data_IF_907312250658
#
_entry.id   IF_907312250658
#
_cell.length_a   1.000
_cell.length_b   1.000
_cell.length_c   1.000
_cell.angle_alpha   90.00
_cell.angle_beta   90.00
_cell.angle_gamma   90.00
#
_symmetry.space_group_name_H-M   'P 1'
#
loop_
_entity.id
_entity.type
_entity.pdbx_description
1 polymer ?
#
# COMPACT_ATOMS: atom_id res chain seq x y z
N UNK A 1 -31.34 47.67 -61.59
CA UNK A 1 -31.72 47.23 -60.59
C UNK A 1 -31.04 45.96 -60.42
N UNK A 2 -29.84 45.62 -60.04
CA UNK A 2 -29.10 44.22 -60.14
C UNK A 2 -29.27 43.69 -58.29
N UNK A 3 -29.97 42.45 -58.39
CA UNK A 3 -29.56 41.78 -56.73
C UNK A 3 -28.38 41.21 -56.31
N UNK A 4 -28.20 41.31 -55.33
CA UNK A 4 -26.97 40.82 -55.06
C UNK A 4 -27.16 39.25 -55.09
N UNK A 5 -25.89 38.82 -55.66
CA UNK A 5 -25.40 37.16 -55.27
C UNK A 5 -25.10 36.62 -53.80
N UNK A 6 -25.74 35.82 -53.50
CA UNK A 6 -25.41 35.56 -52.25
C UNK A 6 -24.48 33.97 -52.87
N UNK A 7 -23.54 34.69 -51.91
CA UNK A 7 -22.13 33.64 -51.85
C UNK A 7 -22.54 32.26 -50.91
N UNK A 8 -22.64 31.04 -51.35
CA UNK A 8 -22.90 29.96 -50.53
C UNK A 8 -21.86 29.91 -49.50
N UNK A 9 -21.52 30.02 -48.66
CA UNK A 9 -20.33 29.70 -47.30
C UNK A 9 -20.68 28.08 -47.22
N UNK A 10 -19.70 27.42 -48.02
CA UNK A 10 -20.19 25.93 -47.56
C UNK A 10 -19.28 25.51 -46.62
N UNK A 11 -19.53 24.28 -45.67
CA UNK A 11 -18.97 23.42 -44.73
C UNK A 11 -17.86 24.22 -44.24
N UNK A 12 -17.39 25.00 -43.01
CA UNK A 12 -16.34 25.28 -42.73
C UNK A 12 -15.74 23.60 -42.06
N UNK A 13 -14.35 23.04 -43.00
CA UNK A 13 -13.96 21.88 -42.62
C UNK A 13 -12.91 22.24 -41.40
N UNK A 14 -13.86 21.50 -40.30
CA UNK A 14 -12.84 21.56 -39.33
C UNK A 14 -11.65 21.07 -39.35
N UNK A 15 -10.16 21.83 -39.14
CA UNK A 15 -9.15 21.66 -39.54
C UNK A 15 -8.37 20.42 -38.58
N UNK A 16 -7.26 19.85 -38.87
CA UNK A 16 -6.79 18.52 -38.28
C UNK A 16 -6.26 19.49 -36.72
N UNK A 17 -6.05 20.49 -36.52
CA UNK A 17 -5.96 20.87 -35.32
C UNK A 17 -6.52 20.89 -34.21
N UNK A 18 -8.01 20.39 -34.54
CA UNK A 18 -9.09 20.80 -33.82
C UNK A 18 -9.30 19.06 -32.95
N UNK A 19 -9.14 18.18 -34.21
CA UNK A 19 -8.71 17.01 -33.43
C UNK A 19 -8.14 16.58 -32.66
N UNK A 20 -6.61 17.58 -32.89
CA UNK A 20 -5.75 17.36 -32.09
C UNK A 20 -5.36 17.49 -29.95
N UNK A 21 -6.44 18.93 -30.24
CA UNK A 21 -6.51 19.33 -29.04
C UNK A 21 -7.79 18.67 -28.33
N UNK A 22 -8.96 17.83 -28.68
CA UNK A 22 -9.56 16.98 -28.12
C UNK A 22 -9.01 15.55 -27.34
N UNK A 23 -7.94 15.11 -28.23
CA UNK A 23 -7.53 14.22 -27.86
C UNK A 23 -6.42 14.33 -26.16
N UNK A 24 -5.88 15.62 -27.03
CA UNK A 24 -4.83 16.12 -25.18
C UNK A 24 -5.80 15.88 -23.80
N UNK A 25 -7.05 16.65 -24.54
CA UNK A 25 -7.44 17.16 -22.96
C UNK A 25 -8.65 15.42 -22.81
N UNK A 26 -8.63 14.44 -23.32
CA UNK A 26 -9.30 13.04 -22.89
C UNK A 26 -8.51 12.71 -21.95
N UNK A 27 -7.05 12.16 -22.59
CA UNK A 27 -5.66 11.82 -21.96
C UNK A 27 -5.86 11.96 -20.52
N UNK A 28 -5.73 13.84 -20.54
CA UNK A 28 -5.36 14.45 -19.36
C UNK A 28 -6.80 14.30 -17.94
N UNK A 29 -7.70 13.99 -18.78
CA UNK A 29 -8.79 13.84 -17.78
C UNK A 29 -8.58 12.42 -17.38
N UNK A 30 -8.68 11.71 -18.19
CA UNK A 30 -8.64 9.87 -17.46
C UNK A 30 -7.35 9.68 -16.48
N UNK A 31 -6.26 10.60 -16.86
CA UNK A 31 -5.20 10.63 -15.77
C UNK A 31 -5.92 11.38 -14.50
N UNK A 32 -6.14 12.43 -14.41
CA UNK A 32 -6.68 13.08 -13.55
C UNK A 32 -7.43 12.35 -12.68
N UNK A 33 -8.35 11.11 -13.26
CA UNK A 33 -8.71 10.08 -12.63
C UNK A 33 -8.73 9.15 -11.79
N UNK A 34 -7.82 8.15 -12.94
CA UNK A 34 -6.86 7.23 -12.39
C UNK A 34 -6.17 7.47 -11.47
N UNK A 35 -4.79 8.29 -11.54
CA UNK A 35 -4.34 8.45 -10.48
C UNK A 35 -4.60 8.72 -9.11
N UNK A 36 -5.58 9.22 -9.01
CA UNK A 36 -6.10 9.37 -7.32
C UNK A 36 -6.60 7.84 -6.83
N UNK A 37 -6.87 7.37 -8.34
CA UNK A 37 -7.63 5.98 -7.62
C UNK A 37 -6.69 4.38 -7.84
N UNK A 38 -5.66 4.72 -8.62
CA UNK A 38 -4.31 3.88 -8.17
C UNK A 38 -3.66 3.91 -7.28
N UNK A 39 -3.20 5.65 -6.14
CA UNK A 39 -3.05 6.02 -5.28
C UNK A 39 -4.03 5.30 -4.38
N UNK A 40 -5.57 5.32 -3.89
CA UNK A 40 -6.17 4.46 -2.86
C UNK A 40 -6.40 3.71 -3.06
N UNK A 41 -6.05 2.59 -4.18
CA UNK A 41 -6.22 1.24 -4.25
C UNK A 41 -4.98 0.80 -3.68
N UNK A 42 -3.89 1.27 -3.97
CA UNK A 42 -2.32 1.28 -2.96
C UNK A 42 -2.53 1.23 -1.99
N UNK A 43 -3.14 2.51 -1.31
CA UNK A 43 -3.01 2.49 0.03
C UNK A 43 -4.00 1.45 0.79
N UNK A 44 -5.07 0.85 -0.20
CA UNK A 44 -5.97 -0.22 0.04
C UNK A 44 -5.24 -1.45 0.63
N UNK A 45 -4.81 -1.66 -0.58
CA UNK A 45 -3.77 -3.24 -0.15
C UNK A 45 -2.85 -3.10 0.50
N UNK A 46 -1.92 -1.67 0.72
CA UNK A 46 -1.19 -1.93 1.71
C UNK A 46 -2.05 -2.09 2.77
N UNK A 47 -2.92 -1.34 3.36
CA UNK A 47 -3.31 -1.28 4.84
C UNK A 47 -4.41 -2.67 5.20
N UNK A 48 -5.12 -3.42 4.22
CA UNK A 48 -5.59 -4.19 4.59
C UNK A 48 -5.21 -5.87 4.58
N UNK A 49 -5.44 -6.57 5.79
CA UNK A 49 -5.14 -7.51 6.06
C UNK A 49 -5.70 -8.82 5.86
N UNK A 50 -7.03 -8.36 6.04
CA UNK A 50 -8.45 -9.38 5.69
C UNK A 50 -8.18 -9.85 4.21
N UNK A 51 -8.90 -11.33 3.77
CA UNK A 51 -9.34 -11.40 2.38
C UNK A 51 -10.51 -10.83 2.17
N UNK A 52 -10.86 -9.90 1.46
CA UNK A 52 -12.02 -9.04 1.21
C UNK A 52 -12.24 -9.71 -0.41
N UNK A 53 -13.57 -10.42 -0.21
CA UNK A 53 -13.87 -11.14 -2.01
C UNK A 53 -12.83 -10.24 -3.09
N UNK A 54 -12.57 -9.74 -3.37
CA UNK A 54 -12.06 -8.52 -4.35
C UNK A 54 -10.79 -8.40 -4.18
N UNK A 55 -9.76 -9.10 -4.67
CA UNK A 55 -7.83 -9.00 -4.50
C UNK A 55 -7.68 -7.14 -4.65
N UNK A 56 -7.40 -6.40 -3.73
CA UNK A 56 -7.19 -5.39 -3.65
C UNK A 56 -5.56 -4.78 -4.85
N UNK A 57 -4.76 -5.77 -4.57
CA UNK A 57 -3.84 -5.46 -5.22
C UNK A 57 -3.50 -6.28 -7.02
N UNK A 58 -4.75 -6.65 -7.09
CA UNK A 58 -5.09 -7.17 -8.53
C UNK A 58 -6.11 -5.74 -9.30
N UNK A 59 -6.64 -5.25 -8.31
CA UNK A 59 -7.48 -4.03 -8.68
C UNK A 59 -6.22 -2.57 -8.95
N UNK A 60 -5.45 -2.44 -8.01
CA UNK A 60 -4.04 -1.84 -8.49
C UNK A 60 -3.43 -1.88 -9.55
N UNK A 61 -3.16 -2.73 -9.92
CA UNK A 61 -2.35 -3.77 -11.01
C UNK A 61 -3.22 -3.00 -12.17
N UNK A 62 -4.37 -3.58 -12.42
CA UNK A 62 -5.53 -3.11 -13.69
C UNK A 62 -5.40 -1.91 -13.92
N UNK A 63 -5.48 -1.00 -12.89
CA UNK A 63 -5.54 0.57 -12.62
C UNK A 63 -4.20 1.12 -13.22
N UNK A 64 -3.17 0.70 -12.75
CA UNK A 64 -2.20 1.09 -13.44
C UNK A 64 -1.73 0.78 -14.47
N UNK A 65 -1.70 -0.48 -14.72
CA UNK A 65 -1.76 -0.95 -16.56
C UNK A 65 -3.09 -0.13 -17.27
N UNK A 66 -3.49 0.62 -17.25
CA UNK A 66 -4.95 1.36 -17.40
C UNK A 66 -4.07 3.01 -17.73
N UNK A 67 -3.33 3.19 -16.73
CA UNK A 67 -1.99 4.42 -16.70
C UNK A 67 -1.37 4.27 -17.98
N UNK A 68 -0.62 3.09 -17.58
CA UNK A 68 0.66 2.61 -18.51
C UNK A 68 0.30 2.44 -20.11
N UNK A 69 -1.06 2.51 -20.19
CA UNK A 69 -1.56 2.41 -21.64
C UNK A 69 -1.82 3.73 -22.19
N UNK A 70 -2.44 4.50 -21.66
CA UNK A 70 -2.25 6.13 -21.97
C UNK A 70 -0.61 6.60 -22.38
N UNK A 71 0.13 6.43 -21.30
CA UNK A 71 1.34 6.58 -21.71
C UNK A 71 2.18 7.13 -23.11
N UNK A 72 2.25 6.40 -24.30
CA UNK A 72 1.97 6.65 -25.46
C UNK A 72 1.20 8.13 -25.77
N UNK A 73 0.04 8.34 -25.77
CA UNK A 73 -0.61 9.32 -25.82
C UNK A 73 -0.10 10.29 -25.26
N UNK A 74 0.13 10.55 -23.86
CA UNK A 74 0.93 11.64 -22.96
C UNK A 74 2.21 11.80 -22.89
N UNK A 75 2.98 10.90 -23.86
CA UNK A 75 4.46 11.00 -23.89
C UNK A 75 4.53 11.91 -25.16
N UNK A 76 3.70 11.71 -26.45
CA UNK A 76 3.21 12.87 -27.09
C UNK A 76 3.08 14.07 -27.04
N UNK A 77 2.18 14.14 -26.47
CA UNK A 77 2.21 15.65 -25.52
C UNK A 77 3.22 16.47 -24.85
N UNK A 78 3.91 15.57 -23.94
CA UNK A 78 4.82 15.83 -23.11
C UNK A 78 6.19 16.32 -23.94
N UNK A 79 6.31 15.41 -24.82
CA UNK A 79 7.70 15.54 -26.12
C UNK A 79 7.64 17.34 -26.50
N UNK A 80 6.15 17.28 -26.90
CA UNK A 80 5.82 18.76 -27.59
C UNK A 80 5.89 20.33 -26.45
N UNK A 81 5.45 19.65 -25.58
CA UNK A 81 5.90 20.81 -24.14
C UNK A 81 7.15 20.63 -23.96
N UNK A 82 7.95 19.78 -23.69
CA UNK A 82 9.51 19.87 -23.29
C UNK A 82 10.29 21.02 -24.44
N UNK A 83 10.18 20.88 -25.31
CA UNK A 83 10.72 21.55 -26.84
C UNK A 83 10.75 23.11 -26.14
N UNK A 84 9.24 23.67 -25.12
CA UNK A 84 8.59 24.50 -24.65
C UNK A 84 9.77 25.20 -23.75
N UNK A 85 10.92 25.70 -23.72
CA UNK A 85 11.31 26.48 -22.48
C UNK A 85 10.60 26.90 -21.47
N UNK A 86 9.79 25.80 -20.61
CA UNK A 86 9.10 26.17 -19.38
C UNK A 86 9.21 25.47 -17.88
N UNK A 87 9.51 26.41 -16.98
CA UNK A 87 9.81 25.20 -15.81
C UNK A 87 9.01 24.67 -15.08
N UNK A 88 7.71 24.70 -15.54
CA UNK A 88 6.96 23.06 -15.59
C UNK A 88 7.31 22.03 -15.92
N UNK A 89 8.52 22.41 -17.08
CA UNK A 89 9.03 20.96 -17.67
C UNK A 89 9.76 19.66 -16.60
N UNK A 90 10.27 20.48 -15.18
CA UNK A 90 11.14 19.83 -14.53
C UNK A 90 10.13 18.77 -13.77
N UNK A 91 8.48 19.34 -13.41
CA UNK A 91 8.12 18.53 -12.59
C UNK A 91 7.23 17.97 -13.26
N UNK A 92 7.29 18.12 -14.60
CA UNK A 92 6.54 17.09 -15.68
C UNK A 92 7.49 15.68 -15.96
N UNK A 93 8.78 16.12 -16.05
CA UNK A 93 9.95 14.94 -16.02
C UNK A 93 9.74 14.10 -15.23
N UNK A 94 10.08 14.60 -13.80
CA UNK A 94 10.07 14.28 -12.52
C UNK A 94 8.70 13.17 -12.05
N UNK A 95 7.66 13.72 -12.53
CA UNK A 95 6.44 13.04 -12.51
C UNK A 95 6.27 11.49 -13.26
N UNK A 96 6.86 11.65 -14.45
CA UNK A 96 6.74 10.62 -15.60
C UNK A 96 7.89 9.64 -15.18
N UNK A 97 8.93 10.14 -14.31
CA UNK A 97 10.16 9.49 -14.02
C UNK A 97 9.22 8.68 -13.13
N UNK A 98 8.64 9.07 -11.62
CA UNK A 98 8.57 8.64 -10.69
C UNK A 98 7.38 7.68 -10.83
N UNK A 99 6.49 7.78 -11.67
CA UNK A 99 5.30 7.18 -12.27
C UNK A 99 5.79 5.95 -13.67
N UNK A 100 6.87 5.60 -13.75
CA UNK A 100 7.75 4.97 -14.73
C UNK A 100 8.49 3.84 -13.52
N UNK A 101 8.82 4.08 -12.30
CA UNK A 101 9.47 3.35 -11.52
C UNK A 101 8.31 2.45 -10.77
N UNK A 102 7.46 3.63 -10.89
CA UNK A 102 5.93 2.61 -9.41
C UNK A 102 5.88 1.47 -10.70
N UNK A 103 5.79 1.68 -11.85
CA UNK A 103 5.13 0.72 -12.67
C UNK A 103 6.09 -0.36 -12.76
N UNK A 104 7.46 -0.25 -13.42
CA UNK A 104 8.74 -0.92 -13.59
C UNK A 104 8.58 -2.10 -12.22
N UNK A 105 8.46 -1.49 -11.05
CA UNK A 105 8.91 -1.86 -9.51
C UNK A 105 7.31 -2.96 -9.26
N UNK A 106 6.32 -2.41 -9.46
CA UNK A 106 4.99 -2.76 -9.28
C UNK A 106 5.08 -4.13 -10.02
N UNK A 107 5.81 -4.27 -11.26
CA UNK A 107 5.69 -5.41 -12.33
C UNK A 107 6.56 -6.24 -11.52
N UNK A 108 7.67 -5.83 -11.68
CA UNK A 108 8.66 -7.21 -10.64
C UNK A 108 8.34 -7.47 -9.72
N UNK A 109 7.51 -6.56 -8.59
CA UNK A 109 7.46 -7.18 -7.27
C UNK A 109 6.22 -8.02 -7.97
N UNK A 110 4.91 -7.85 -8.72
CA UNK A 110 4.27 -8.89 -9.05
C UNK A 110 5.10 -10.09 -9.62
N UNK A 111 5.82 -10.23 -10.59
CA UNK A 111 6.44 -11.32 -10.69
C UNK A 111 7.34 -11.92 -9.73
N UNK A 112 7.81 -11.66 -8.66
CA UNK A 112 8.85 -12.34 -7.50
C UNK A 112 10.37 -12.32 -7.91
N UNK A 113 10.69 -11.19 -9.06
CA UNK A 113 11.77 -11.45 -9.48
C UNK A 113 12.66 -10.99 -8.95
N UNK A 114 12.76 -10.12 -7.70
CA UNK A 114 13.65 -9.78 -6.72
C UNK A 114 12.88 -9.03 -5.34
N UNK A 115 13.45 -9.24 -4.18
CA UNK A 115 12.38 -7.95 -2.97
C UNK A 115 13.39 -7.40 -3.02
N UNK A 116 14.47 -6.94 -3.24
CA UNK A 116 16.00 -5.83 -3.19
C UNK A 116 16.15 -5.39 -4.46
N UNK A 117 16.98 -4.32 -4.19
CA UNK A 117 17.53 -3.64 -5.14
C UNK A 117 18.42 -2.66 -4.34
N UNK A 118 20.26 -3.09 -4.08
CA UNK A 118 20.66 -2.35 -3.25
C UNK A 118 20.07 -2.74 -1.58
N UNK A 119 20.01 -1.37 -0.84
CA UNK A 119 19.43 -1.30 0.65
C UNK A 119 18.00 -1.22 0.58
N UNK A 120 17.44 -1.25 -0.46
CA UNK A 120 16.02 -0.79 -0.36
C UNK A 120 15.23 -1.97 -0.82
N UNK A 121 13.85 -2.39 -0.23
CA UNK A 121 13.15 -3.49 -0.83
C UNK A 121 12.56 -2.79 -1.81
N UNK A 122 12.03 -3.72 -2.96
CA UNK A 122 11.41 -3.44 -4.09
C UNK A 122 9.88 -2.68 -3.48
N UNK A 123 9.92 -3.33 -2.61
CA UNK A 123 8.26 -2.32 -1.86
C UNK A 123 8.37 -0.63 -1.30
N UNK A 124 9.58 -1.06 -0.83
CA UNK A 124 9.57 0.58 -0.17
C UNK A 124 10.78 1.84 -1.70
N UNK A 125 10.88 0.77 -2.96
CA UNK A 125 10.91 1.65 -4.00
C UNK A 125 9.65 2.04 -4.61
N UNK A 126 8.98 1.48 -4.71
CA UNK A 126 7.12 0.64 -5.43
C UNK A 126 6.40 2.13 -4.71
N UNK A 127 6.56 2.15 -3.08
CA UNK A 127 5.78 3.24 -2.20
C UNK A 127 6.40 4.35 -2.41
N UNK A 128 7.60 4.78 -2.30
CA UNK A 128 8.15 5.88 -2.34
C UNK A 128 8.23 6.50 -3.60
N UNK A 129 8.32 5.91 -4.38
CA UNK A 129 8.06 6.33 -6.08
C UNK A 129 6.50 6.97 -6.26
N UNK A 130 5.55 6.06 -5.35
CA UNK A 130 4.16 6.38 -5.48
C UNK A 130 3.76 7.82 -4.82
N UNK A 131 4.63 7.95 -3.66
CA UNK A 131 4.18 9.18 -2.72
C UNK A 131 4.43 9.79 -3.51
N UNK A 132 6.02 9.74 -3.61
CA UNK A 132 6.87 11.45 -4.69
C UNK A 132 5.77 11.63 -6.18
N UNK A 133 5.25 10.85 -6.54
CA UNK A 133 4.09 10.91 -7.57
C UNK A 133 3.20 12.01 -7.06
N UNK A 134 2.22 11.54 -6.00
CA UNK A 134 1.25 12.47 -5.34
C UNK A 134 1.45 13.75 -5.23
N UNK A 135 3.15 13.79 -4.85
CA UNK A 135 3.19 15.10 -4.15
C UNK A 135 4.02 15.93 -5.86
N UNK A 136 3.99 15.47 -6.61
CA UNK A 136 4.54 15.88 -8.69
C UNK A 136 3.04 15.84 -9.26
N UNK A 137 2.26 15.35 -8.70
CA UNK A 137 1.09 15.00 -9.12
C UNK A 137 0.15 16.61 -8.72
N UNK A 138 0.28 16.70 -7.70
CA UNK A 138 -0.46 18.41 -7.11
C UNK A 138 0.13 19.16 -7.62
N UNK A 139 1.71 19.42 -7.81
CA UNK A 139 2.70 20.58 -8.34
C UNK A 139 2.10 20.79 -9.60
N UNK A 140 1.65 19.54 -10.24
CA UNK A 140 1.89 19.62 -12.20
C UNK A 140 0.06 19.90 -12.03
N UNK A 141 -0.70 19.59 -11.46
CA UNK A 141 -2.18 20.50 -11.02
C UNK A 141 -2.00 21.59 -10.70
N UNK A 142 -1.70 22.12 -10.15
CA UNK A 142 -1.60 23.67 -9.75
C UNK A 142 -0.97 24.64 -10.93
N UNK A 143 0.27 24.15 -12.13
CA UNK A 143 0.92 24.61 -12.99
C UNK A 143 -0.58 24.36 -14.31
N UNK A 144 -1.57 22.77 -14.29
CA UNK A 144 -1.92 22.65 -15.22
C UNK A 144 -3.55 22.51 -15.11
N UNK A 145 -4.65 22.71 -14.44
CA UNK A 145 -5.99 22.62 -13.81
C UNK A 145 -6.29 22.15 -15.12
N UNK A 146 -6.58 20.35 -14.76
CA UNK A 146 -8.16 20.13 -15.75
C UNK A 146 -9.28 20.20 -14.89
N UNK A 147 -10.19 21.68 -15.64
CA UNK A 147 -11.84 21.15 -15.30
C UNK A 147 -12.68 20.47 -16.34
N UNK A 148 -13.62 19.34 -14.98
CA UNK A 148 -14.49 18.79 -15.92
C UNK A 148 -15.42 19.63 -16.53
N UNK A 149 -16.14 19.26 -17.45
CA UNK A 149 -17.20 19.77 -18.06
C UNK A 149 -18.71 18.65 -18.19
N UNK A 150 -19.86 18.97 -18.46
CA UNK A 150 -20.98 18.37 -18.05
C UNK A 150 -20.86 16.82 -19.40
N UNK A 151 -20.00 17.61 -20.91
CA UNK A 151 -19.62 17.01 -21.98
C UNK A 151 -18.63 16.36 -21.80
N UNK A 152 -17.81 16.08 -21.03
CA UNK A 152 -16.75 14.87 -20.68
C UNK A 152 -17.22 13.55 -20.80
N UNK A 153 -18.86 13.51 -19.94
CA UNK A 153 -19.50 12.55 -19.25
C UNK A 153 -20.42 11.58 -20.05
N UNK A 154 -20.07 11.72 -22.05
CA UNK A 154 -20.99 11.44 -22.64
C UNK A 154 -20.76 9.65 -22.58
N UNK A 155 -21.81 8.90 -23.91
CA UNK A 155 -22.29 7.81 -23.72
C UNK A 155 -20.47 7.05 -24.23
N UNK A 156 -19.74 8.30 -25.11
CA UNK A 156 -18.47 7.83 -26.12
C UNK A 156 -17.21 7.79 -24.98
N UNK A 157 -17.11 8.72 -23.92
CA UNK A 157 -16.64 8.25 -22.76
C UNK A 157 -16.41 7.14 -22.21
N UNK A 158 -17.65 7.13 -22.13
CA UNK A 158 -18.41 5.87 -20.98
C UNK A 158 -16.77 4.32 -21.38
N UNK A 159 -17.90 4.46 -23.11
CA UNK A 159 -17.51 2.89 -23.82
C UNK A 159 -15.80 3.35 -24.17
N UNK A 160 -15.18 3.83 -23.78
CA UNK A 160 -13.65 4.25 -24.06
C UNK A 160 -13.50 4.08 -22.68
N UNK A 161 -13.55 4.58 -21.94
CA UNK A 161 -12.92 4.45 -20.47
C UNK A 161 -13.46 2.68 -19.87
N UNK A 162 -14.43 2.16 -20.14
CA UNK A 162 -14.75 1.14 -20.13
C UNK A 162 -14.05 -0.08 -21.12
N UNK A 163 -13.52 0.59 -22.16
CA UNK A 163 -12.55 -0.50 -23.26
C UNK A 163 -11.10 -0.17 -22.16
N UNK A 164 -10.77 0.90 -22.24
CA UNK A 164 -9.46 0.91 -21.44
C UNK A 164 -9.02 0.15 -20.52
N UNK A 165 -10.45 -0.07 -19.16
CA UNK A 165 -10.61 -0.63 -18.03
C UNK A 165 -10.64 -2.12 -18.73
N UNK A 166 -11.09 -2.51 -19.64
CA UNK A 166 -10.77 -4.22 -19.96
C UNK A 166 -9.97 -4.30 -20.63
N UNK A 167 -8.93 -3.44 -21.28
CA UNK A 167 -7.96 -3.72 -22.03
C UNK A 167 -6.82 -4.13 -20.94
N UNK A 168 -7.12 -3.12 -19.85
CA UNK A 168 -6.03 -3.12 -18.80
C UNK A 168 -6.20 -4.73 -18.12
N UNK A 169 -7.70 -5.17 -18.14
CA UNK A 169 -7.84 -6.34 -17.19
C UNK A 169 -7.00 -7.49 -18.15
N UNK A 170 -7.25 -7.31 -18.93
CA UNK A 170 -6.62 -8.38 -20.53
C UNK A 170 -4.90 -8.54 -20.38
N UNK A 171 -4.87 -7.33 -20.48
CA UNK A 171 -3.28 -7.26 -19.86
C UNK A 171 -2.76 -7.63 -18.39
N UNK A 172 -3.40 -7.38 -17.57
CA UNK A 172 -3.14 -8.03 -16.40
C UNK A 172 -3.45 -9.65 -16.43
N UNK A 173 -4.30 -10.25 -16.70
CA UNK A 173 -4.74 -11.56 -16.94
C UNK A 173 -3.76 -11.91 -17.46
N UNK A 174 -3.26 -11.47 -18.49
CA UNK A 174 -2.15 -12.13 -19.81
C UNK A 174 -0.36 -11.83 -19.13
N UNK A 175 -0.15 -11.03 -17.82
CA UNK A 175 0.57 -10.81 -17.29
C UNK A 175 0.64 -12.09 -16.04
N UNK A 176 -0.34 -12.52 -15.71
CA UNK A 176 -0.45 -13.62 -14.11
C UNK A 176 -0.71 -15.12 -14.78
N UNK A 177 -1.12 -14.62 -16.19
CA UNK A 177 -1.32 -16.77 -16.81
C UNK A 177 0.69 -16.72 -17.45
N UNK A 178 1.32 -15.62 -17.56
CA UNK A 178 2.92 -15.61 -17.97
C UNK A 178 3.74 -16.20 -16.18
N UNK A 179 3.33 -15.24 -15.46
CA UNK A 179 3.91 -15.81 -14.23
C UNK A 179 3.78 -17.04 -13.60
N UNK A 180 2.05 -17.47 -14.09
CA UNK A 180 1.89 -18.66 -13.37
C UNK A 180 2.85 -20.12 -14.16
N UNK A 181 2.66 -19.85 -16.11
CA UNK A 181 3.38 -20.59 -16.73
C UNK A 181 4.85 -21.07 -16.60
N UNK A 182 5.10 -19.68 -16.19
CA UNK A 182 6.83 -19.61 -16.27
C UNK A 182 7.09 -19.88 -14.63
N UNK A 183 6.08 -20.53 -13.47
CA UNK A 183 6.72 -20.86 -12.42
C UNK A 183 7.56 -19.85 -11.80
N UNK A 184 7.04 -17.98 -11.77
CA UNK A 184 7.47 -17.70 -11.32
C UNK A 184 7.01 -17.25 -9.53
N UNK A 185 7.51 -16.80 -8.39
CA UNK A 185 7.24 -16.51 -6.88
C UNK A 185 6.09 -16.14 -7.15
N UNK A 186 5.99 -14.98 -8.03
CA UNK A 186 4.74 -14.13 -7.86
C UNK A 186 3.44 -15.38 -8.49
N UNK A 187 3.29 -16.16 -9.05
CA UNK A 187 2.12 -17.24 -9.12
C UNK A 187 1.77 -17.48 -7.64
N UNK A 188 2.50 -17.36 -6.20
CA UNK A 188 2.25 -17.69 -5.20
C UNK A 188 1.68 -16.51 -4.07
N UNK A 189 1.67 -15.30 -4.75
CA UNK A 189 2.14 -14.25 -3.86
C UNK A 189 0.40 -13.94 -3.22
N UNK A 190 -0.08 -13.53 -2.19
CA UNK A 190 -1.06 -13.41 -1.03
C UNK A 190 -1.96 -12.16 -2.28
N UNK A 191 -2.95 -11.73 -2.12
CA UNK A 191 -4.22 -10.46 -2.38
C UNK A 191 -3.58 -9.87 -1.81
N UNK A 192 -2.79 -9.19 -1.13
CA UNK A 192 -1.67 -8.12 -0.34
C UNK A 192 -0.53 -8.02 -1.43
N UNK A 193 -0.42 -8.82 -2.34
CA UNK A 193 0.85 -8.60 -3.13
C UNK A 193 2.45 -9.16 -2.67
N UNK A 194 2.01 -9.32 -1.34
CA UNK A 194 3.07 -10.21 -0.44
C UNK A 194 3.53 -11.55 -1.25
N UNK A 195 5.22 -11.62 -0.87
CA UNK A 195 5.55 -13.31 -1.33
C UNK A 195 5.84 -13.89 -0.11
N UNK A 196 5.76 -15.35 0.22
CA UNK A 196 6.05 -16.35 1.13
C UNK A 196 7.63 -15.84 1.18
N UNK A 197 7.83 -16.50 2.73
CA UNK A 197 9.85 -15.93 3.13
C UNK A 197 9.40 -16.44 4.45
N UNK A 198 10.42 -18.04 4.58
CA UNK A 198 10.57 -18.59 5.62
C UNK A 198 9.03 -19.12 6.11
N UNK A 199 8.49 -19.42 6.06
CA UNK A 199 6.91 -19.96 6.53
C UNK A 199 7.88 -21.48 7.23
N UNK A 200 6.84 -21.39 8.57
CA UNK A 200 7.32 -22.82 9.35
C UNK A 200 9.07 -22.61 9.97
N UNK A 201 9.64 -21.70 9.31
CA UNK A 201 11.42 -21.51 9.50
C UNK A 201 11.33 -20.02 9.88
N UNK A 202 11.56 -20.30 11.62
CA UNK A 202 11.59 -18.36 11.82
C UNK A 202 13.10 -18.12 11.74
N UNK A 203 13.96 -18.98 11.53
CA UNK A 203 15.28 -18.80 11.07
C UNK A 203 15.21 -17.26 9.92
N UNK A 204 14.80 -17.74 8.74
CA UNK A 204 14.30 -17.67 7.08
C UNK A 204 13.51 -16.35 7.28
N UNK A 205 12.52 -16.35 8.42
CA UNK A 205 11.55 -14.99 8.69
C UNK A 205 12.55 -13.70 8.42
N UNK A 206 12.15 -12.47 7.64
CA UNK A 206 12.97 -11.61 6.99
C UNK A 206 12.30 -10.62 8.87
N UNK A 207 13.77 -9.70 9.22
CA UNK A 207 13.39 -9.24 10.05
C UNK A 207 13.21 -7.30 9.46
N UNK A 208 11.85 -6.79 9.58
CA UNK A 208 11.08 -5.68 8.78
C UNK A 208 11.48 -4.57 9.89
N UNK A 209 11.69 -3.37 10.33
CA UNK A 209 11.11 -2.60 11.66
C UNK A 209 10.56 -1.43 10.40
N UNK A 210 9.63 -1.08 10.85
CA UNK A 210 8.86 0.59 10.50
C UNK A 210 10.04 1.19 10.22
N UNK A 211 9.44 2.05 9.53
CA UNK A 211 10.47 3.51 8.82
C UNK A 211 10.95 4.27 10.33
N UNK A 212 12.00 4.56 10.40
CA UNK A 212 12.80 5.19 11.22
C UNK A 212 12.79 4.14 12.89
N UNK A 213 12.66 3.04 12.99
CA UNK A 213 12.24 1.79 13.85
C UNK A 213 13.40 1.33 13.96
N UNK A 214 14.37 1.45 14.97
CA UNK A 214 15.61 0.32 15.15
C UNK A 214 15.21 -0.58 16.02
N UNK A 215 16.06 -1.95 15.83
CA UNK A 215 15.80 -2.26 16.94
C UNK A 215 16.42 -2.26 18.24
N UNK A 216 15.91 -2.07 19.83
CA UNK A 216 16.26 -1.63 21.06
C UNK A 216 17.19 -3.02 21.14
N UNK A 217 18.31 -2.64 22.24
CA UNK A 217 19.14 -3.30 23.00
C UNK A 217 18.29 -3.51 24.46
N UNK A 218 16.90 -4.98 24.55
CA UNK A 218 16.78 -4.73 25.64
C UNK A 218 17.03 -5.98 26.56
N UNK A 219 17.77 -5.43 28.07
CA UNK A 219 17.55 -6.69 28.54
C UNK A 219 16.31 -7.16 29.48
N UNK A 220 16.34 -8.62 29.32
CA UNK A 220 15.68 -9.86 29.43
C UNK A 220 15.19 -9.01 31.58
N UNK A 221 15.89 -8.91 32.02
CA UNK A 221 15.98 -8.81 33.86
C UNK A 221 15.36 -7.41 34.32
N UNK A 222 15.58 -6.39 33.14
CA UNK A 222 15.30 -5.13 33.07
C UNK A 222 13.89 -4.85 32.40
N UNK A 223 13.33 -5.64 31.32
CA UNK A 223 12.18 -5.01 31.06
C UNK A 223 10.87 -5.34 31.89
N UNK A 224 9.70 -4.89 31.64
CA UNK A 224 9.25 -4.57 32.63
C UNK A 224 7.85 -4.90 30.92
N UNK A 225 6.80 -4.72 31.16
CA UNK A 225 5.54 -4.52 30.89
C UNK A 225 4.40 -3.78 31.99
N UNK A 226 3.66 -2.36 31.74
CA UNK A 226 2.68 -2.19 32.24
C UNK A 226 1.57 -2.34 31.58
N UNK A 227 0.58 -2.72 32.20
CA UNK A 227 -0.58 -3.01 31.78
C UNK A 227 -2.06 -2.67 32.37
N UNK A 228 -2.20 -1.60 32.56
CA UNK A 228 -3.39 -0.80 33.35
C UNK A 228 -2.81 -0.62 34.55
N UNK A 229 -1.61 -0.16 34.59
CA UNK A 229 -1.05 0.31 35.61
C UNK A 229 -0.36 -0.97 36.94
N UNK A 230 -0.68 -2.23 35.98
CA UNK A 230 -0.45 -3.65 36.83
C UNK A 230 1.15 -3.79 35.60
N UNK A 231 2.13 -3.75 36.72
CA UNK A 231 3.98 -4.01 36.23
C UNK A 231 4.06 -5.73 36.11
N UNK A 232 4.54 -6.01 35.16
CA UNK A 232 4.51 -7.47 34.93
C UNK A 232 6.21 -7.66 34.66
N UNK A 233 7.16 -8.66 35.00
CA UNK A 233 8.61 -9.29 34.25
C UNK A 233 8.17 -9.98 33.26
N UNK A 234 9.03 -10.40 32.75
CA UNK A 234 8.95 -11.37 31.70
C UNK A 234 8.76 -12.74 32.25
N UNK A 235 9.80 -13.04 33.44
CA UNK A 235 9.20 -13.99 34.28
C UNK A 235 8.03 -14.09 34.83
N UNK A 236 7.08 -13.53 34.92
CA UNK A 236 5.34 -13.87 34.93
C UNK A 236 4.75 -14.32 34.02
N UNK A 237 5.24 -14.07 32.86
CA UNK A 237 5.00 -15.17 31.29
C UNK A 237 4.88 -16.23 31.69
N UNK A 238 5.88 -16.81 32.54
CA UNK A 238 5.92 -18.34 32.81
C UNK A 238 4.60 -18.89 33.46
N UNK A 239 4.26 -18.04 34.32
CA UNK A 239 3.21 -18.28 35.36
C UNK A 239 1.37 -18.49 34.57
N UNK A 240 1.48 -17.50 33.71
CA UNK A 240 0.61 -17.21 32.86
C UNK A 240 -0.05 -18.31 31.71
N UNK A 241 -1.25 -18.54 31.16
CA UNK A 241 -1.32 -19.75 30.56
C UNK A 241 -1.01 -19.29 29.28
N UNK A 242 0.08 -20.04 28.71
CA UNK A 242 0.27 -19.49 27.57
C UNK A 242 -0.22 -20.75 26.63
N UNK A 243 -0.44 -19.58 25.26
CA UNK A 243 -1.44 -20.57 24.11
C UNK A 243 -0.42 -20.26 22.78
N UNK A 244 -0.73 -21.61 21.73
CA UNK A 244 -0.12 -21.54 20.56
C UNK A 244 -0.54 -20.87 19.52
N UNK A 245 -0.59 -20.38 18.86
CA UNK A 245 -1.10 -19.65 17.32
C UNK A 245 -0.37 -19.72 16.07
N UNK A 246 -1.09 -20.38 15.67
CA UNK A 246 -0.43 -20.06 13.90
C UNK A 246 -0.92 -18.82 13.25
N UNK A 247 -0.24 -18.19 12.98
CA UNK A 247 -0.84 -17.25 12.12
C UNK A 247 0.42 -16.32 11.50
N UNK A 248 -0.12 -15.74 10.42
CA UNK A 248 0.98 -14.94 9.04
C UNK A 248 0.64 -13.74 9.55
N UNK A 249 1.76 -13.43 9.55
CA UNK A 249 2.38 -12.20 9.51
C UNK A 249 2.96 -11.42 7.86
N UNK A 250 1.88 -10.47 7.97
CA UNK A 250 2.04 -9.99 6.46
C UNK A 250 2.32 -9.00 6.45
N UNK A 251 3.40 -8.92 5.81
CA UNK A 251 4.45 -7.79 6.05
C UNK A 251 4.14 -6.44 5.23
N UNK A 252 4.69 -5.12 5.57
CA UNK A 252 4.34 -4.16 4.25
C UNK A 252 5.70 -4.00 3.41
N UNK A 253 6.53 -5.06 3.91
CA UNK A 253 7.51 -4.81 2.99
C UNK A 253 7.59 -5.56 1.69
N UNK A 254 6.50 -6.34 1.55
CA UNK A 254 6.02 -7.29 0.46
C UNK A 254 6.35 -8.48 0.86
N UNK A 255 6.70 -9.24 2.05
CA UNK A 255 6.64 -10.35 2.32
C UNK A 255 5.46 -11.04 3.23
N UNK A 256 5.42 -12.30 3.33
CA UNK A 256 4.63 -13.18 4.38
C UNK A 256 5.40 -13.98 5.10
N UNK A 257 5.16 -14.39 6.35
CA UNK A 257 5.59 -15.56 6.76
C UNK A 257 4.19 -16.75 7.71
N UNK A 258 4.62 -17.74 7.80
CA UNK A 258 3.36 -18.71 8.70
C UNK A 258 4.23 -18.98 9.39
N UNK A 259 3.98 -18.41 10.67
CA UNK A 259 4.56 -19.17 11.82
C UNK A 259 3.45 -19.68 13.14
N UNK A 260 4.05 -20.72 13.90
CA UNK A 260 4.12 -20.67 15.32
C UNK A 260 4.65 -19.92 16.58
N UNK A 261 3.71 -18.90 16.60
CA UNK A 261 3.71 -18.06 17.79
C UNK A 261 3.04 -18.78 19.23
N UNK A 262 4.27 -18.22 20.40
CA UNK A 262 3.66 -18.80 21.76
C UNK A 262 4.12 -17.54 22.55
N UNK A 263 2.40 -17.48 23.17
CA UNK A 263 2.52 -16.42 24.28
C UNK A 263 0.90 -15.86 24.79
N UNK A 264 0.37 -15.02 25.39
CA UNK A 264 -0.96 -15.10 26.33
C UNK A 264 -1.48 -14.36 25.45
N UNK A 265 -2.79 -14.45 25.62
CA UNK A 265 -3.68 -13.45 25.25
C UNK A 265 -4.12 -12.47 25.53
N UNK A 266 -4.45 -11.32 25.14
CA UNK A 266 -4.66 -9.92 25.73
C UNK A 266 -5.66 -9.74 26.76
N UNK A 267 -6.64 -10.57 26.12
CA UNK A 267 -8.08 -11.03 26.99
C UNK A 267 -7.75 -11.44 28.66
N UNK A 268 -6.48 -11.87 28.95
CA UNK A 268 -6.00 -12.56 30.43
C UNK A 268 -4.78 -11.97 31.14
N UNK A 269 -4.89 -10.47 30.59
CA UNK A 269 -3.91 -9.39 30.99
C UNK A 269 -4.70 -8.32 31.40
N UNK A 270 -5.65 -7.51 30.30
CA UNK A 270 -6.46 -6.85 30.82
C UNK A 270 -7.90 -7.26 30.62
N UNK A 271 -8.56 -6.41 31.97
CA UNK A 271 -10.26 -6.75 31.42
C UNK A 271 -10.59 -5.15 31.03
N UNK A 272 -10.88 -4.74 29.98
CA UNK A 272 -11.44 -3.81 28.82
C UNK A 272 -12.23 -3.35 29.69
N UNK A 273 -13.71 -3.34 30.43
CA UNK A 273 -14.67 -3.06 31.09
C UNK A 273 -15.67 -2.24 29.97
N UNK A 274 -15.74 -0.94 30.28
CA UNK A 274 -16.97 -0.39 29.33
C UNK A 274 -15.50 0.49 28.22
N UNK A 275 -13.99 0.29 28.34
CA UNK A 275 -13.21 0.79 27.52
C UNK A 275 -13.97 0.49 26.06
N UNK A 276 -13.59 1.59 25.10
CA UNK A 276 -13.47 1.39 23.22
C UNK A 276 -12.45 0.98 22.86
N UNK A 277 -11.07 0.61 23.72
CA UNK A 277 -10.63 0.67 22.56
C UNK A 277 -8.76 0.16 23.67
N UNK A 278 -7.88 -0.36 23.04
CA UNK A 278 -6.65 -0.50 23.89
C UNK A 278 -5.49 0.09 23.01
N UNK A 279 -4.85 0.43 23.90
CA UNK A 279 -2.95 1.23 22.97
C UNK A 279 -2.05 -0.15 23.77
N UNK A 280 -1.54 -0.09 22.77
CA UNK A 280 -0.26 -1.38 22.97
C UNK A 280 0.92 -0.17 22.39
N UNK A 281 1.76 -0.29 22.89
CA UNK A 281 3.25 0.53 23.08
C UNK A 281 4.47 -0.33 23.20
N UNK A 282 5.36 0.30 22.27
CA UNK A 282 6.58 -0.45 22.21
C UNK A 282 7.65 0.20 22.73
N UNK A 283 8.70 0.05 23.62
CA UNK A 283 10.41 0.81 24.14
C UNK A 283 10.68 1.74 22.90
N UNK A 284 10.45 1.58 21.65
CA UNK A 284 10.92 2.77 20.37
C UNK A 284 9.45 4.07 20.68
N UNK A 285 8.43 3.66 21.61
CA UNK A 285 7.71 5.09 21.00
C UNK A 285 6.58 4.59 19.80
N UNK A 286 6.45 3.54 19.09
CA UNK A 286 5.44 3.02 18.41
C UNK A 286 4.76 2.51 18.71
N UNK A 287 3.26 3.09 18.30
CA UNK A 287 2.42 2.25 19.13
C UNK A 287 1.41 1.81 17.83
N UNK A 288 0.25 0.93 18.46
CA UNK A 288 -1.23 1.10 17.52
C UNK A 288 -2.60 0.81 18.58
N UNK A 289 -3.62 1.25 18.33
CA UNK A 289 -5.03 1.12 18.67
C UNK A 289 -5.78 0.00 18.60
N UNK A 290 -6.33 -0.64 18.96
CA UNK A 290 -7.33 -2.07 18.90
C UNK A 290 -8.29 -1.34 19.51
N UNK A 291 -9.83 -2.16 19.11
CA UNK A 291 -11.05 -2.27 19.27
C UNK A 291 -11.08 -2.89 20.33
N UNK A 292 -11.65 -3.05 21.85
CA UNK A 292 -11.28 -3.94 23.26
C UNK A 292 -11.97 -5.43 22.70
N UNK A 293 -12.87 -5.23 21.64
CA UNK A 293 -13.46 -6.25 21.24
C UNK A 293 -12.95 -7.34 20.66
N UNK A 294 -11.18 -6.72 20.16
CA UNK A 294 -10.06 -7.46 19.43
C UNK A 294 -9.11 -7.98 20.37
N UNK A 295 -9.37 -7.89 21.99
CA UNK A 295 -8.46 -8.55 22.45
C UNK A 295 -8.35 -10.31 22.78
N UNK A 296 -9.63 -10.83 22.75
CA UNK A 296 -9.24 -12.60 22.22
C UNK A 296 -8.97 -12.90 21.33
N UNK A 297 -8.76 -12.24 20.27
CA UNK A 297 -7.80 -12.66 19.13
C UNK A 297 -6.70 -11.83 18.91
N UNK A 298 -5.89 -11.17 19.94
CA UNK A 298 -4.56 -10.63 20.14
C UNK A 298 -4.11 -11.20 21.37
N UNK A 299 -2.34 -11.55 20.81
CA UNK A 299 -1.58 -12.48 21.85
C UNK A 299 -0.18 -11.54 21.87
N UNK A 300 0.24 -11.45 23.28
CA UNK A 300 2.05 -10.91 23.76
C UNK A 300 2.69 -12.33 23.73
N UNK A 301 2.98 -12.46 22.35
CA UNK A 301 3.95 -13.67 22.43
C UNK A 301 5.65 -13.30 22.70
N UNK A 302 5.89 -14.33 23.58
CA UNK A 302 7.77 -14.79 24.10
C UNK A 302 8.16 -14.87 23.03
N UNK A 303 7.59 -16.20 22.25
CA UNK A 303 8.20 -17.52 21.56
C UNK A 303 7.34 -17.44 19.98
N UNK A 304 9.01 -17.67 19.11
CA UNK A 304 8.58 -18.44 17.77
C UNK A 304 9.15 -19.25 17.54
N UNK A 305 8.18 -20.35 16.64
CA UNK A 305 8.77 -21.41 16.71
C UNK A 305 9.44 -22.59 17.83
N UNK A 306 8.67 -22.23 18.58
CA UNK A 306 9.74 -23.04 20.26
C UNK A 306 10.77 -22.37 20.32
N UNK A 307 11.02 -21.36 20.02
CA UNK A 307 12.42 -20.52 20.48
C UNK A 307 12.16 -19.33 20.91
N UNK A 308 12.89 -19.10 22.27
CA UNK A 308 12.63 -17.53 22.60
C UNK A 308 12.49 -16.50 21.20
N UNK A 309 11.92 -15.12 20.69
CA UNK A 309 12.23 -14.25 20.45
C UNK A 309 13.36 -13.56 20.47
N UNK A 310 13.92 -13.42 18.89
CA UNK A 310 15.25 -12.80 18.55
C UNK A 310 14.76 -11.37 18.56
N UNK A 311 16.06 -10.28 18.64
CA UNK A 311 15.63 -9.02 18.98
C UNK A 311 14.57 -8.17 17.70
N UNK A 312 15.17 -8.86 16.31
CA UNK A 312 14.91 -8.01 15.25
C UNK A 312 13.00 -8.95 15.36
N UNK A 313 12.48 -9.83 15.80
CA UNK A 313 11.18 -10.12 15.90
C UNK A 313 10.98 -9.59 16.92
N UNK A 314 11.70 -9.11 18.20
CA UNK A 314 10.58 -8.35 19.07
C UNK A 314 10.41 -8.73 20.39
N UNK A 315 11.72 -9.49 20.71
CA UNK A 315 11.97 -9.91 22.25
C UNK A 315 12.21 -8.65 23.16
N UNK A 316 11.98 -9.14 24.14
CA UNK A 316 11.29 -9.98 24.56
C UNK A 316 9.58 -10.61 24.58
N UNK A 317 9.33 -9.34 24.22
CA UNK A 317 7.50 -9.60 24.12
C UNK A 317 7.17 -8.75 22.53
N UNK A 318 6.51 -9.69 21.94
CA UNK A 318 5.64 -9.08 20.73
C UNK A 318 4.43 -8.80 20.62
N UNK A 319 3.13 -8.20 20.26
CA UNK A 319 1.86 -8.54 19.72
C UNK A 319 1.84 -8.85 17.96
N UNK A 320 1.18 -10.07 18.59
CA UNK A 320 0.58 -11.18 17.33
C UNK A 320 -0.81 -10.59 17.51
N UNK A 321 -1.37 -10.24 15.61
CA UNK A 321 -2.88 -10.08 15.49
C UNK A 321 -2.69 -10.35 14.24
N UNK A 322 -3.26 -11.54 14.37
CA UNK A 322 -3.63 -12.22 13.16
C UNK A 322 -4.62 -11.68 12.17
N UNK A 323 -5.12 -11.27 10.78
CA UNK A 323 -5.54 -11.25 10.24
C UNK A 323 -5.19 -9.52 9.96
N UNK A 324 -3.98 -9.08 10.89
CA UNK A 324 -3.66 -7.20 10.61
C UNK A 324 -2.58 -7.61 9.52
N UNK A 325 -2.27 -6.39 8.89
CA UNK A 325 -0.75 -6.39 8.36
C UNK A 325 0.16 -5.76 9.09
N UNK A 326 0.98 -6.48 8.55
CA UNK A 326 2.49 -6.20 9.57
C UNK A 326 2.88 -5.13 10.89
N UNK A 327 2.04 -3.99 10.42
CA UNK A 327 2.37 -2.47 10.80
C UNK A 327 1.38 -2.87 12.39
N UNK A 328 0.56 -3.72 12.34
CA UNK A 328 -0.22 -3.74 13.40
C UNK A 328 0.66 -4.85 14.56
N UNK A 329 1.33 -5.31 13.91
CA UNK A 329 2.44 -6.25 14.88
C UNK A 329 2.96 -5.60 16.10
N UNK A 330 2.94 -4.91 16.54
CA UNK A 330 3.80 -4.19 17.39
C UNK A 330 4.81 -4.92 18.46
N UNK A 331 6.32 -4.86 18.24
CA UNK A 331 7.52 -5.33 18.70
C UNK A 331 8.02 -4.92 19.78
N UNK A 332 8.45 -5.12 20.75
CA UNK A 332 9.07 -4.87 21.98
C UNK A 332 8.23 -4.08 22.76
N UNK A 333 7.10 -5.00 23.07
CA UNK A 333 6.06 -4.37 23.60
C UNK A 333 6.22 -3.87 25.40
N UNK A 334 5.92 -2.77 26.04
CA UNK A 334 6.09 -2.44 27.28
C UNK A 334 4.82 -1.67 27.80
N UNK A 335 4.31 -0.85 27.53
CA UNK A 335 3.05 -0.84 27.80
C UNK A 335 1.71 -0.95 26.95
N UNK A 336 0.51 -1.33 27.90
CA UNK A 336 -0.99 -1.80 27.37
C UNK A 336 -1.59 -0.96 28.02
N UNK A 337 -2.26 -0.44 27.66
CA UNK A 337 -3.21 0.83 28.43
C UNK A 337 -4.79 0.88 27.88
N UNK A 338 -5.99 0.73 28.72
CA UNK A 338 -7.31 0.58 28.37
C UNK A 338 -7.44 2.15 27.76
N UNK A 339 -8.75 2.45 26.83
CA UNK A 339 -9.17 3.75 26.82
C UNK A 339 -10.57 3.84 26.07
N UNK A 340 -10.98 4.98 26.45
CA UNK A 340 -12.32 5.56 26.22
C UNK A 340 -12.37 5.99 24.48
N UNK A 341 -11.07 6.05 23.96
CA UNK A 341 -11.22 6.87 22.02
C UNK A 341 -11.35 5.72 21.61
N UNK A 342 -12.25 5.92 20.48
CA UNK A 342 -12.69 4.38 19.51
C UNK A 342 -11.05 3.90 18.81
N UNK A 343 -10.94 3.21 18.32
CA UNK A 343 -9.91 2.80 17.89
C UNK A 343 -9.31 3.27 15.91
N UNK A 344 -10.53 3.63 15.60
CA UNK A 344 -9.83 4.44 14.96
C UNK A 344 -9.53 6.07 14.53
N UNK A 345 -9.71 6.39 16.23
CA UNK A 345 -8.90 7.88 16.09
C UNK A 345 -7.73 7.57 16.49
N UNK A 346 -6.67 7.31 14.82
CA UNK A 346 -5.12 7.25 15.27
C UNK A 346 -5.12 7.36 13.85
N UNK A 347 -3.90 7.38 13.29
CA UNK A 347 -3.40 8.11 12.26
C UNK A 347 -3.54 6.49 11.12
N UNK A 348 -3.85 6.43 10.30
CA UNK A 348 -3.77 5.34 9.34
C UNK A 348 -2.27 4.36 9.67
N UNK A 349 -1.04 5.38 9.42
CA UNK A 349 0.24 4.57 9.53
C UNK A 349 0.77 4.84 10.55
N UNK A 350 1.11 4.62 11.12
CA UNK A 350 2.53 5.14 12.63
C UNK A 350 3.30 6.67 11.74
N UNK A 351 3.43 7.70 12.21
CA UNK A 351 4.35 8.40 12.33
C UNK A 351 5.62 8.26 12.33
N UNK A 352 6.21 7.56 13.38
CA UNK A 352 7.60 6.93 13.84
C UNK A 352 8.05 6.34 12.71
#
# INVERSE_FOLDING_TARGET
MGLPVVEDLGPTRSGPTQKRRSSGRRTNLALAVLLPLVVFTGALSFAVGVDLQVDPAAVHAVLALAVALLTPWKSAIVRRGLRRRRPSRFISAALGTLVGVALLSGLVQAAGWTDRVGPLTLMQIHVGAGIGAVVMVWLHYRSHPVRFRRMDFDRRAFLRSAGLAGLAAVAWGAWESVVRAAGWPGSERRFTGSHERGSHDPRRMPVTSWFNDRTPRIQASEWRLTADGKELRLSDFDLLPRERVTAILDCTGGWYSEQEWEGVRLDRLLEPGEARSVVVRSETGYQRRFPASDLPRLWLATHLGGAPLSPGHGFPVRLVAPGRRGFWWVKWVVEMETSQRPSWLQLPFPPT
#
